data_IF_776372674288
#
_entry.id   IF_776372674288
#
_cell.length_a   1.000
_cell.length_b   1.000
_cell.length_c   1.000
_cell.angle_alpha   90.00
_cell.angle_beta   90.00
_cell.angle_gamma   90.00
#
_symmetry.space_group_name_H-M   'P 1'
#
loop_
_entity.id
_entity.type
_entity.pdbx_description
1 polymer ?
#
# COMPACT_ATOMS: atom_id res chain seq x y z
N UNK A 1 -3.80 -1.59 0.41
CA UNK A 1 -4.02 -1.53 -1.19
C UNK A 1 -2.59 -1.54 -1.13
N UNK A 2 -1.97 -2.74 -2.69
CA UNK A 2 -1.15 -2.87 -3.20
C UNK A 2 0.17 -2.47 -3.83
N UNK A 3 -0.39 -1.11 -3.64
CA UNK A 3 0.61 0.03 -4.46
C UNK A 3 1.01 0.99 -3.11
N UNK A 4 2.37 1.92 -3.72
CA UNK A 4 2.36 3.01 -3.19
C UNK A 4 1.75 4.08 -2.95
N UNK A 5 0.36 4.48 -2.83
CA UNK A 5 -0.39 5.60 -2.79
C UNK A 5 0.51 6.63 -2.49
N UNK A 6 0.21 7.88 -3.73
CA UNK A 6 -0.82 7.76 -5.05
C UNK A 6 -0.52 7.57 -6.08
N UNK A 7 0.58 6.12 -6.20
CA UNK A 7 1.32 5.67 -7.38
C UNK A 7 0.33 4.58 -7.15
N UNK A 8 -0.31 4.45 -8.40
CA UNK A 8 -0.97 2.98 -9.04
C UNK A 8 -1.90 2.87 -8.34
N UNK A 9 -3.23 3.79 -8.09
CA UNK A 9 -4.56 3.76 -7.05
C UNK A 9 -5.47 4.51 -7.87
N UNK A 10 -6.78 4.08 -6.73
CA UNK A 10 -8.25 4.88 -7.02
C UNK A 10 -8.83 3.73 -8.45
N UNK A 11 -9.67 4.37 -9.17
CA UNK A 11 -10.53 3.95 -9.80
C UNK A 11 -9.58 2.82 -10.74
N UNK A 12 -10.31 1.64 -11.19
CA UNK A 12 -9.77 0.57 -12.04
C UNK A 12 -8.31 0.54 -11.54
N UNK A 13 -7.64 0.63 -10.29
CA UNK A 13 -6.70 -0.40 -9.99
C UNK A 13 -7.18 -0.91 -8.64
N UNK A 14 -6.95 -2.16 -8.92
CA UNK A 14 -6.84 -2.88 -7.97
C UNK A 14 -6.73 -4.63 -8.29
N UNK A 15 -6.45 -5.24 -7.55
CA UNK A 15 -6.11 -6.80 -7.65
C UNK A 15 -4.70 -6.73 -8.63
N UNK A 16 -4.91 -7.72 -9.24
CA UNK A 16 -3.37 -7.90 -10.25
C UNK A 16 -3.40 -6.21 -11.26
N UNK A 17 -4.66 -5.46 -11.43
CA UNK A 17 -3.99 -4.51 -12.68
C UNK A 17 -3.38 -3.37 -12.15
N UNK A 18 -3.17 -3.30 -10.90
CA UNK A 18 -1.92 -3.16 -9.92
C UNK A 18 -1.01 -3.53 -10.33
N UNK A 19 -0.36 -4.70 -10.42
CA UNK A 19 1.18 -4.74 -10.44
C UNK A 19 1.19 -4.46 -12.12
N UNK A 20 -0.28 -5.39 -12.71
CA UNK A 20 0.28 -4.90 -14.39
C UNK A 20 0.90 -3.49 -14.78
N UNK A 21 0.23 -2.72 -13.87
CA UNK A 21 0.40 -0.82 -14.30
C UNK A 21 1.60 -0.93 -14.06
N UNK A 22 2.24 -1.73 -13.01
CA UNK A 22 3.85 -0.94 -12.20
C UNK A 22 4.62 -1.80 -13.21
N UNK A 23 4.45 -2.84 -13.67
CA UNK A 23 5.24 -3.95 -14.69
C UNK A 23 5.24 -2.66 -16.18
N UNK A 24 3.81 -2.50 -16.67
CA UNK A 24 3.84 -1.64 -17.74
C UNK A 24 4.21 -0.15 -17.79
N UNK A 25 5.20 0.26 -16.53
CA UNK A 25 5.25 1.54 -16.66
C UNK A 25 6.79 1.57 -16.67
N UNK A 26 7.23 0.18 -15.62
CA UNK A 26 8.72 0.22 -15.91
C UNK A 26 9.12 0.83 -14.49
N UNK A 27 8.06 0.89 -13.38
CA UNK A 27 9.01 0.79 -12.31
C UNK A 27 9.94 0.68 -11.20
N UNK A 28 10.83 0.90 -10.57
CA UNK A 28 11.78 0.11 -10.03
C UNK A 28 11.49 -0.57 -8.40
N UNK A 29 10.49 0.10 -8.00
CA UNK A 29 10.03 -0.06 -6.86
C UNK A 29 8.72 0.12 -6.42
N UNK A 30 7.74 -0.96 -5.75
CA UNK A 30 6.41 -0.17 -5.35
C UNK A 30 6.17 -0.65 -3.90
N UNK A 31 5.20 -1.14 -3.20
CA UNK A 31 4.85 -1.60 -2.22
C UNK A 31 3.42 -2.23 -1.97
N UNK A 32 3.58 -1.58 -0.29
CA UNK A 32 1.68 -1.44 -0.22
C UNK A 32 1.67 -0.39 0.66
N UNK A 33 0.50 -0.14 1.25
CA UNK A 33 -0.22 0.98 2.04
C UNK A 33 -1.07 0.48 2.26
N UNK A 34 -1.44 0.80 4.05
CA UNK A 34 -2.41 0.54 4.81
C UNK A 34 -3.00 1.99 5.07
N UNK A 35 -4.25 2.47 5.03
CA UNK A 35 -4.77 3.34 4.73
C UNK A 35 -6.24 3.66 5.59
N UNK A 36 -6.86 4.97 6.29
CA UNK A 36 -8.04 4.50 6.26
C UNK A 36 -9.24 4.76 5.09
N UNK A 37 -10.41 4.60 5.03
CA UNK A 37 -11.02 4.40 3.76
C UNK A 37 -12.32 5.68 4.36
N UNK A 38 -12.35 6.84 3.38
CA UNK A 38 -12.71 7.84 3.15
C UNK A 38 -14.12 7.68 2.54
N UNK A 39 -14.57 8.56 1.93
CA UNK A 39 -15.46 8.97 0.63
C UNK A 39 -14.90 8.80 -0.59
N UNK A 40 -13.31 9.01 -1.03
CA UNK A 40 -13.35 8.41 -2.04
C UNK A 40 -12.73 6.94 -2.45
N UNK A 41 -11.70 7.06 -3.43
CA UNK A 41 -11.06 5.74 -3.66
C UNK A 41 -9.48 5.77 -3.31
N UNK A 42 -9.14 5.19 -2.48
CA UNK A 42 -7.56 5.05 -1.91
C UNK A 42 -7.35 6.62 -1.43
N UNK A 43 -8.01 7.37 -1.11
CA UNK A 43 -7.63 8.81 -0.74
C UNK A 43 -7.62 9.32 0.78
N UNK A 44 -7.87 8.13 1.72
CA UNK A 44 -7.58 8.51 3.25
C UNK A 44 -6.28 8.40 3.49
N UNK A 45 -6.47 8.80 4.95
CA UNK A 45 -5.16 9.33 5.59
C UNK A 45 -4.39 7.95 5.48
N UNK A 46 -3.09 7.70 5.45
CA UNK A 46 -2.17 6.61 4.91
C UNK A 46 -1.69 6.62 6.67
N UNK A 47 -1.57 5.40 6.93
CA UNK A 47 -0.96 5.07 8.07
C UNK A 47 0.26 4.36 7.97
N UNK A 48 0.41 3.51 7.33
CA UNK A 48 1.64 2.61 7.13
C UNK A 48 2.22 2.52 5.56
N UNK A 49 3.20 2.29 5.26
CA UNK A 49 3.75 1.84 3.89
C UNK A 49 4.99 1.20 4.24
N UNK A 50 5.13 0.09 2.76
CA UNK A 50 6.42 -0.48 3.00
C UNK A 50 6.79 -0.83 1.06
N UNK A 51 8.04 -0.79 1.46
CA UNK A 51 8.44 -0.76 -0.18
C UNK A 51 8.84 -2.26 -0.67
N UNK A 52 8.64 -2.44 -1.79
CA UNK A 52 9.36 -3.70 -2.51
C UNK A 52 10.37 -3.22 -3.60
N UNK A 53 11.08 -3.97 -3.91
CA UNK A 53 11.92 -4.06 -5.14
C UNK A 53 11.28 -4.58 -6.62
N UNK A 54 11.17 -4.06 -7.33
CA UNK A 54 10.86 -5.11 -8.94
C UNK A 54 11.33 -5.06 -9.17
N UNK A 55 11.51 -6.46 -9.99
CA UNK A 55 12.44 -7.31 -10.29
C UNK A 55 11.99 -7.55 -12.01
N UNK A 56 12.79 -7.56 -12.72
CA UNK A 56 13.02 -7.39 -13.92
C UNK A 56 12.58 -8.75 -14.87
N UNK A 57 12.35 -9.63 -14.31
CA UNK A 57 11.54 -10.93 -14.85
C UNK A 57 10.63 -11.18 -14.04
N UNK A 58 9.87 -10.03 -13.49
CA UNK A 58 8.55 -10.65 -12.42
C UNK A 58 7.38 -10.35 -13.50
N UNK A 59 6.34 -11.32 -12.84
CA UNK A 59 4.98 -11.41 -13.59
C UNK A 59 4.17 -10.72 -12.73
N UNK A 60 3.00 -10.43 -13.57
CA UNK A 60 1.76 -9.49 -12.48
C UNK A 60 1.81 -10.66 -11.34
N UNK A 61 1.54 -12.12 -11.28
CA UNK A 61 1.47 -13.15 -10.11
C UNK A 61 2.69 -12.93 -9.58
N UNK A 62 3.76 -13.12 -9.64
CA UNK A 62 5.41 -13.14 -9.12
C UNK A 62 4.90 -11.71 -7.87
N UNK A 63 5.13 -10.84 -8.47
CA UNK A 63 5.00 -9.67 -8.07
C UNK A 63 3.91 -9.49 -6.79
N UNK A 64 2.56 -9.74 -7.46
CA UNK A 64 1.55 -9.54 -5.99
C UNK A 64 2.13 -10.36 -4.92
N UNK A 65 2.32 -11.55 -5.13
CA UNK A 65 2.85 -12.56 -4.06
C UNK A 65 4.03 -11.51 -2.97
N UNK A 66 4.95 -11.43 -3.30
CA UNK A 66 6.01 -10.47 -3.55
C UNK A 66 5.20 -9.32 -2.40
N UNK A 67 4.32 -8.57 -2.71
CA UNK A 67 4.32 -7.60 -1.96
C UNK A 67 3.01 -8.23 -1.03
N UNK A 68 2.51 -9.21 -1.20
CA UNK A 68 1.83 -9.47 -0.37
C UNK A 68 2.49 -10.02 1.09
N UNK A 69 3.96 -10.73 0.48
CA UNK A 69 4.29 -11.29 1.57
C UNK A 69 5.28 -10.16 2.51
N UNK A 70 6.60 -9.62 1.71
CA UNK A 70 6.63 -8.61 2.30
C UNK A 70 6.36 -7.52 2.82
N UNK A 71 5.45 -6.82 2.06
CA UNK A 71 4.76 -5.59 2.61
C UNK A 71 3.11 -5.79 2.99
N UNK A 72 2.69 -6.51 2.74
CA UNK A 72 0.98 -6.00 3.19
C UNK A 72 0.97 -7.10 4.58
N UNK A 73 1.54 -8.66 4.14
CA UNK A 73 1.48 -9.05 5.72
C UNK A 73 2.28 -8.33 6.83
N UNK A 74 3.11 -7.89 6.42
CA UNK A 74 4.04 -7.37 7.86
C UNK A 74 3.17 -5.74 7.98
N UNK A 75 2.92 -5.00 7.28
CA UNK A 75 2.71 -3.92 7.85
C UNK A 75 0.87 -3.73 8.15
N UNK A 76 -0.24 -4.49 7.42
CA UNK A 76 -1.26 -4.53 8.08
C UNK A 76 -1.47 -5.02 9.78
N UNK A 77 -0.48 -6.21 10.14
CA UNK A 77 -0.77 -6.46 11.61
C UNK A 77 -0.78 -5.43 12.63
N UNK A 78 0.60 -4.54 12.06
CA UNK A 78 1.36 -3.47 12.55
C UNK A 78 0.14 -2.36 12.94
N UNK A 79 -0.22 -2.12 11.69
CA UNK A 79 -1.22 -1.03 11.70
C UNK A 79 -2.36 -1.37 12.45
N UNK A 80 -3.38 -2.31 12.58
CA UNK A 80 -3.78 -2.12 13.33
C UNK A 80 -3.76 -2.87 14.85
N UNK A 81 -2.61 -2.80 15.04
CA UNK A 81 -2.17 -2.97 16.84
C UNK A 81 -1.78 -1.54 17.06
N UNK A 82 -1.19 -0.42 15.91
CA UNK A 82 -1.16 0.86 16.36
C UNK A 82 -2.44 1.52 16.16
N UNK A 83 -3.77 1.07 15.74
CA UNK A 83 -5.22 1.27 15.88
C UNK A 83 -5.44 1.03 17.42
N UNK A 84 -5.45 -0.33 17.26
CA UNK A 84 -6.45 -0.82 18.74
C UNK A 84 -5.35 -0.38 20.08
N UNK A 85 -4.15 0.41 20.08
CA UNK A 85 -3.61 0.43 21.32
C UNK A 85 -3.68 2.46 21.32
N UNK A 86 -4.55 2.90 20.14
CA UNK A 86 -4.50 4.19 20.24
C UNK A 86 -3.53 5.45 19.80
N UNK A 87 -2.80 4.40 18.94
CA UNK A 87 -1.75 5.19 18.67
C UNK A 87 -1.42 6.16 17.34
N UNK A 88 -2.49 5.72 16.60
CA UNK A 88 -2.89 6.86 15.31
C UNK A 88 -3.95 7.72 15.47
N UNK A 89 -3.85 8.97 15.14
CA UNK A 89 -3.91 10.23 15.13
C UNK A 89 -4.19 11.01 13.72
N UNK A 90 -6.09 11.35 13.25
CA UNK A 90 -5.69 12.12 12.42
C UNK A 90 -5.75 13.44 12.62
N UNK A 91 -4.95 14.14 11.59
CA UNK A 91 -4.73 15.39 11.39
C UNK A 91 -4.51 16.32 10.10
N UNK A 92 -5.50 17.58 9.83
CA UNK A 92 -5.16 17.79 8.04
C UNK A 92 -4.99 16.76 7.30
N UNK A 93 -6.07 15.62 7.45
CA UNK A 93 -5.75 14.80 6.30
C UNK A 93 -5.02 13.07 6.31
N UNK A 94 -4.03 13.94 7.57
CA UNK A 94 -2.84 13.12 7.92
C UNK A 94 -3.18 12.02 8.87
N UNK A 95 -2.36 11.03 9.09
CA UNK A 95 -2.52 9.92 10.05
C UNK A 95 -1.11 10.13 10.66
N UNK A 96 -1.27 10.48 11.86
CA UNK A 96 -0.12 10.41 12.73
C UNK A 96 0.07 9.74 13.37
N UNK A 97 1.17 8.69 13.80
CA UNK A 97 1.82 7.77 14.59
C UNK A 97 2.74 8.13 16.27
N UNK A 98 1.83 7.86 16.91
CA UNK A 98 2.38 8.39 17.98
C UNK A 98 3.62 7.50 18.62
N UNK A 99 4.61 7.66 19.00
CA UNK A 99 5.88 7.01 19.30
C UNK A 99 6.16 6.39 20.75
#
# INVERSE_FOLDING_TARGET
HPSLIPSFCGKDYYGLKVHEGVLNRGVKVTGATVHFVDDGTDTGPIILQKAVEVHQDDTPKSLQLRVMEEAEWVIMPRAIDLIANGKVKVEGGKALIEQ
#
